data_IF_794238640704
#
_entry.id   IF_794238640704
#
_cell.length_a   1.000
_cell.length_b   1.000
_cell.length_c   1.000
_cell.angle_alpha   90.00
_cell.angle_beta   90.00
_cell.angle_gamma   90.00
#
_symmetry.space_group_name_H-M   'P 1'
#
loop_
_entity.id
_entity.type
_entity.pdbx_description
1 polymer ?
#
# COMPACT_ATOMS: atom_id res chain seq x y z
N UNK A 1 24.90 -13.48 7.47
CA UNK A 1 23.95 -12.75 6.58
C UNK A 1 22.79 -12.67 7.78
N UNK A 2 22.86 -11.14 7.94
CA UNK A 2 20.90 -11.30 8.67
C UNK A 2 20.15 -11.12 7.54
N UNK A 3 19.06 -11.73 7.62
CA UNK A 3 18.03 -11.45 7.06
C UNK A 3 17.14 -10.68 6.97
N UNK A 4 17.20 -9.42 5.97
CA UNK A 4 16.59 -8.11 5.31
C UNK A 4 15.00 -8.67 5.47
N UNK A 5 14.19 -7.85 6.29
CA UNK A 5 12.61 -7.94 6.42
C UNK A 5 12.14 -6.95 5.41
N UNK A 6 11.07 -6.91 5.21
CA UNK A 6 10.15 -6.26 4.55
C UNK A 6 8.95 -5.96 4.17
N UNK A 7 8.16 -5.30 5.09
CA UNK A 7 7.03 -4.87 4.45
C UNK A 7 6.20 -4.94 2.94
N UNK A 8 4.72 -6.19 2.74
CA UNK A 8 5.03 -5.94 1.27
C UNK A 8 2.91 -5.74 1.46
N UNK A 9 2.85 -4.86 0.24
CA UNK A 9 1.19 -4.59 0.44
C UNK A 9 0.29 -5.64 -0.27
N UNK A 10 -0.88 -5.31 -0.09
CA UNK A 10 -1.98 -6.38 -0.78
C UNK A 10 -1.76 -6.39 -2.00
N UNK A 11 -1.40 -5.51 -2.92
CA UNK A 11 -1.13 -5.80 -4.65
C UNK A 11 0.13 -6.71 -4.71
N UNK A 12 0.94 -6.33 -4.15
CA UNK A 12 2.76 -6.50 -4.42
C UNK A 12 1.98 -8.54 -3.46
N UNK A 13 1.21 -8.59 -2.92
CA UNK A 13 1.12 -10.55 -2.44
C UNK A 13 0.65 -10.94 -3.30
N UNK A 14 -0.61 -10.36 -4.59
CA UNK A 14 -0.76 -10.55 -5.87
C UNK A 14 0.02 -11.36 -6.57
N UNK A 15 1.52 -10.69 -7.13
CA UNK A 15 2.05 -10.51 -8.47
C UNK A 15 3.35 -11.47 -7.38
N UNK A 16 3.40 -11.72 -6.06
CA UNK A 16 4.26 -12.81 -5.54
C UNK A 16 3.63 -14.10 -5.19
N UNK A 17 2.58 -14.31 -5.40
CA UNK A 17 1.26 -15.30 -5.54
C UNK A 17 1.20 -15.71 -6.66
N UNK A 18 0.57 -15.00 -7.76
CA UNK A 18 0.37 -15.25 -9.06
C UNK A 18 1.49 -15.87 -9.75
N UNK A 19 2.81 -15.84 -9.59
CA UNK A 19 3.92 -16.08 -10.50
C UNK A 19 4.74 -17.62 -9.61
N UNK A 20 3.83 -18.43 -8.74
CA UNK A 20 4.26 -19.45 -7.91
C UNK A 20 3.60 -20.65 -8.54
N UNK A 21 3.92 -21.56 -8.91
CA UNK A 21 3.78 -22.93 -9.51
C UNK A 21 2.56 -23.96 -9.05
N UNK A 22 3.60 -24.11 -7.51
CA UNK A 22 2.56 -25.06 -6.75
C UNK A 22 1.93 -23.91 -5.23
N UNK A 23 1.15 -23.05 -4.97
CA UNK A 23 0.33 -23.04 -3.68
C UNK A 23 -0.35 -23.68 -3.09
N UNK A 24 0.35 -23.29 -1.82
CA UNK A 24 -0.44 -24.58 -0.56
C UNK A 24 -1.76 -24.10 -0.54
N UNK A 25 -2.55 -24.46 -0.14
CA UNK A 25 -4.05 -23.91 0.49
C UNK A 25 -4.25 -22.85 1.37
N UNK A 26 -3.22 -22.32 2.11
CA UNK A 26 -3.47 -21.34 2.80
C UNK A 26 -3.08 -19.89 1.90
N UNK A 27 -1.71 -20.77 1.16
CA UNK A 27 -1.29 -19.35 0.51
C UNK A 27 -3.04 -18.84 -1.22
N UNK A 28 -3.38 -19.97 -1.89
CA UNK A 28 -4.19 -20.09 -2.50
C UNK A 28 -5.66 -19.07 -1.83
N UNK A 29 -5.88 -18.97 -0.60
CA UNK A 29 -6.69 -18.64 0.62
C UNK A 29 -6.28 -16.88 0.35
N UNK A 30 -4.92 -16.91 0.83
CA UNK A 30 -4.55 -15.41 0.59
C UNK A 30 -4.37 -14.72 -0.88
N UNK A 31 -4.15 -15.41 -1.99
CA UNK A 31 -4.05 -14.77 -3.07
C UNK A 31 -5.59 -14.33 -3.84
N UNK A 32 -6.01 -15.49 -3.17
CA UNK A 32 -7.92 -15.28 -3.30
C UNK A 32 -8.65 -13.71 -2.64
N UNK A 33 -8.15 -13.55 -1.34
CA UNK A 33 -8.23 -12.28 -0.54
C UNK A 33 -7.60 -11.34 -1.34
N UNK A 34 -6.22 -11.52 -1.95
CA UNK A 34 -5.69 -10.47 -2.14
C UNK A 34 -6.63 -9.36 -3.64
N UNK A 35 -6.69 -10.41 -4.36
CA UNK A 35 -7.15 -10.02 -5.60
C UNK A 35 -8.84 -9.46 -5.32
N UNK A 36 -9.45 -9.92 -4.60
CA UNK A 36 -10.56 -9.19 -3.70
C UNK A 36 -10.43 -8.16 -3.34
N UNK A 37 -9.78 -7.99 -2.30
CA UNK A 37 -9.40 -6.34 -1.84
C UNK A 37 -8.24 -5.48 -2.03
N UNK A 38 -7.35 -6.26 -3.23
CA UNK A 38 -6.66 -5.08 -3.67
C UNK A 38 -7.54 -3.94 -4.25
N UNK A 39 -6.72 -2.54 -3.52
CA UNK A 39 -7.72 -1.47 -4.12
C UNK A 39 -6.16 -0.26 -5.39
N UNK A 40 -5.61 -1.02 -5.26
CA UNK A 40 -4.51 -0.54 -6.39
C UNK A 40 -4.00 -1.65 -6.87
N UNK A 41 -4.17 -1.38 -8.85
CA UNK A 41 -3.95 -2.33 -9.42
C UNK A 41 -2.28 -2.44 -9.36
N UNK A 42 -1.71 -4.38 -9.15
CA UNK A 42 -0.79 -4.13 -8.93
C UNK A 42 0.58 -4.11 -9.81
N UNK A 43 0.41 -4.09 -10.92
CA UNK A 43 1.38 -3.48 -12.24
C UNK A 43 1.92 -2.11 -12.16
N UNK A 44 1.04 -1.37 -11.29
CA UNK A 44 0.69 0.07 -10.76
C UNK A 44 1.99 0.53 -9.64
N UNK A 45 2.03 -0.37 -8.60
CA UNK A 45 2.28 -0.89 -7.52
C UNK A 45 3.56 0.29 -7.14
N UNK A 46 4.25 -0.55 -7.87
CA UNK A 46 5.57 0.52 -7.70
C UNK A 46 5.62 2.04 -7.79
N UNK A 47 5.14 2.66 -8.91
CA UNK A 47 4.89 3.78 -9.63
C UNK A 47 4.23 4.41 -8.51
N UNK A 48 3.31 3.85 -7.74
CA UNK A 48 2.37 4.79 -6.51
C UNK A 48 3.18 4.62 -5.48
N UNK A 49 4.12 3.89 -5.13
CA UNK A 49 4.96 3.79 -4.22
C UNK A 49 5.80 4.92 -4.14
N UNK A 50 6.86 5.20 -5.94
CA UNK A 50 7.41 6.64 -5.65
C UNK A 50 6.90 7.71 -5.65
N UNK A 51 5.64 7.85 -6.01
CA UNK A 51 4.91 8.77 -6.15
C UNK A 51 4.51 9.42 -4.89
N UNK A 52 3.98 8.48 -3.85
CA UNK A 52 3.78 8.72 -2.62
C UNK A 52 4.88 9.61 -2.00
N UNK A 53 6.04 8.64 -1.75
CA UNK A 53 7.40 8.76 -1.36
C UNK A 53 7.69 10.36 -1.79
N UNK A 54 7.47 10.46 -3.06
CA UNK A 54 7.97 11.90 -3.76
C UNK A 54 7.09 13.31 -2.99
N UNK A 55 5.90 13.01 -1.98
CA UNK A 55 5.10 14.00 -1.44
C UNK A 55 5.44 13.85 -0.19
N UNK A 56 5.38 12.78 0.39
CA UNK A 56 6.43 12.61 1.97
C UNK A 56 6.98 11.49 2.41
N UNK A 57 8.03 11.67 2.93
CA UNK A 57 8.73 10.50 3.36
C UNK A 57 7.82 10.07 5.06
N UNK A 58 7.61 8.65 4.62
CA UNK A 58 6.99 7.78 5.40
C UNK A 58 7.53 6.60 6.11
N UNK A 59 7.39 6.26 7.18
CA UNK A 59 7.91 4.68 7.58
C UNK A 59 7.65 3.40 6.30
N UNK A 60 7.71 3.02 6.55
CA UNK A 60 7.77 1.17 5.07
C UNK A 60 6.62 0.98 5.27
N UNK A 61 5.78 1.22 7.00
CA UNK A 61 4.51 0.40 7.42
C UNK A 61 3.79 0.96 7.11
N UNK A 62 3.59 2.29 7.35
CA UNK A 62 2.36 3.43 7.13
C UNK A 62 2.43 3.05 6.05
N UNK A 63 3.62 3.78 5.14
CA UNK A 63 3.43 3.98 2.77
C UNK A 63 2.79 1.84 2.80
N UNK A 64 3.27 0.99 3.48
CA UNK A 64 2.21 -0.23 2.58
C UNK A 64 0.58 -0.18 3.21
N UNK A 65 0.06 0.42 4.72
CA UNK A 65 -0.89 0.47 4.70
C UNK A 65 -1.91 1.36 3.80
N UNK A 66 -0.91 2.74 3.64
CA UNK A 66 -1.59 3.61 2.81
C UNK A 66 -2.03 3.04 1.07
N UNK A 67 -0.91 2.19 1.08
CA UNK A 67 -1.17 1.28 -0.56
C UNK A 67 -2.50 0.16 0.00
N UNK A 68 -2.69 -0.46 0.51
CA UNK A 68 -3.49 -1.75 1.00
C UNK A 68 -5.07 -1.14 1.29
N UNK A 69 -5.10 0.45 1.99
CA UNK A 69 -6.04 0.94 2.26
C UNK A 69 -7.34 1.87 1.25
N UNK A 70 -5.88 2.59 0.35
CA UNK A 70 -6.15 3.75 -1.01
C UNK A 70 -7.45 4.95 0.06
N UNK A 71 -6.51 5.33 1.27
CA UNK A 71 -7.32 6.30 1.55
C UNK A 71 -7.98 7.36 1.02
N UNK A 72 -9.26 8.29 1.00
CA UNK A 72 -9.94 8.85 -0.01
C UNK A 72 -10.10 10.36 0.58
N UNK A 73 -10.16 10.44 2.08
CA UNK A 73 -9.74 11.63 2.80
C UNK A 73 -8.76 12.05 3.48
N UNK A 74 -8.48 13.22 3.97
CA UNK A 74 -7.55 13.86 4.53
C UNK A 74 -7.51 12.84 6.46
N UNK A 75 -9.25 12.77 6.49
CA UNK A 75 -9.46 12.25 7.68
C UNK A 75 -8.96 10.51 7.75
N UNK A 76 -9.09 10.23 7.04
CA UNK A 76 -8.68 8.60 6.98
C UNK A 76 -7.26 8.42 6.64
N UNK A 77 -6.32 9.48 6.07
CA UNK A 77 -5.16 9.37 6.22
C UNK A 77 -4.46 9.71 7.44
N UNK A 78 -5.12 10.59 8.08
CA UNK A 78 -4.33 10.39 9.95
C UNK A 78 -4.46 9.61 10.55
N UNK A 79 -6.04 9.28 10.16
CA UNK A 79 -6.32 8.06 10.90
C UNK A 79 -5.47 6.96 10.74
N UNK A 80 -4.92 6.55 9.68
CA UNK A 80 -3.82 5.71 9.31
C UNK A 80 -2.57 5.76 10.09
N UNK A 81 -2.07 7.32 9.53
CA UNK A 81 -0.48 7.92 9.88
C UNK A 81 -0.76 8.10 11.53
N UNK A 82 -1.50 8.51 11.95
CA UNK A 82 -1.46 8.86 13.78
C UNK A 82 -1.29 7.00 14.59
N UNK A 83 -1.51 6.02 13.91
CA UNK A 83 -1.23 4.31 14.26
C UNK A 83 -0.06 4.62 14.28
N UNK A 84 0.89 5.03 13.16
CA UNK A 84 2.11 4.67 13.02
C UNK A 84 3.31 5.86 13.92
N UNK A 85 2.49 6.62 14.51
CA UNK A 85 2.90 8.17 14.96
C UNK A 85 3.69 9.05 14.33
N UNK A 86 3.02 9.10 12.83
CA UNK A 86 3.44 10.10 12.20
C UNK A 86 2.78 10.97 11.74
N UNK A 87 3.07 12.19 12.09
CA UNK A 87 2.75 13.93 11.78
C UNK A 87 2.92 14.42 9.99
N UNK A 88 2.04 14.63 9.73
CA UNK A 88 2.35 15.13 8.03
C UNK A 88 1.42 16.55 8.20
N UNK A 89 2.11 17.33 7.65
CA UNK A 89 1.67 18.93 7.42
C UNK A 89 0.03 18.86 6.62
N UNK A 90 -0.43 19.86 6.73
CA UNK A 90 -1.68 20.07 6.27
C UNK A 90 -1.12 19.79 4.46
N UNK A 91 -0.67 20.67 3.98
CA UNK A 91 -0.20 20.91 2.59
C UNK A 91 0.31 19.53 2.15
N UNK A 92 0.83 18.73 2.90
CA UNK A 92 1.73 17.10 2.11
C UNK A 92 -0.37 16.16 2.79
N UNK A 93 -0.54 16.28 3.13
CA UNK A 93 -1.80 15.44 3.35
C UNK A 93 -3.27 15.80 2.70
N UNK A 94 -3.32 17.03 2.01
CA UNK A 94 -4.30 17.15 1.24
C UNK A 94 -3.13 16.94 -0.56
N UNK A 95 -2.20 16.64 -0.79
CA UNK A 95 -1.08 16.68 -1.79
C UNK A 95 -1.47 15.25 -1.93
N UNK A 96 -1.27 14.29 -0.77
CA UNK A 96 -1.34 12.72 -1.06
C UNK A 96 -2.54 12.62 -0.98
N UNK A 97 -3.52 13.22 -0.61
CA UNK A 97 -5.23 12.69 -0.93
C UNK A 97 -5.74 12.94 -2.19
N UNK A 98 -5.31 14.05 -2.43
CA UNK A 98 -5.82 14.38 -3.88
C UNK A 98 -4.84 13.39 -4.46
N UNK A 99 -3.70 13.16 -4.97
CA UNK A 99 -2.85 12.18 -5.74
C UNK A 99 -3.83 10.74 -5.64
N UNK A 100 -4.13 10.40 -4.62
CA UNK A 100 -5.03 8.87 -4.06
C UNK A 100 -6.42 9.04 -5.11
N UNK A 101 -6.92 9.79 -4.91
CA UNK A 101 -8.23 10.10 -5.39
C UNK A 101 -8.13 9.97 -6.96
N UNK A 102 -6.86 10.51 -7.47
CA UNK A 102 -6.86 10.28 -9.07
C UNK A 102 -6.92 9.35 -9.64
N UNK A 103 -6.08 8.38 -8.54
CA UNK A 103 -5.89 7.17 -9.23
C UNK A 103 -7.04 6.43 -9.56
N UNK A 104 -7.33 6.14 -10.46
CA UNK A 104 -8.55 5.27 -11.82
C UNK A 104 -7.50 4.17 -11.73
N UNK A 105 -8.51 3.05 -11.16
CA UNK A 105 -7.97 1.36 -11.37
C UNK A 105 -9.77 1.11 -12.09
#
# INVERSE_FOLDING_TARGET
MTMEKKYISIPEVIDLLSNRENLTDLEKENLTYAEKFAKIDPKEIEKVREDILSIVDLPEKALVKILDLKPETPGELTAILSTYGVMVSDENLNALTDYLKKLRF
#
